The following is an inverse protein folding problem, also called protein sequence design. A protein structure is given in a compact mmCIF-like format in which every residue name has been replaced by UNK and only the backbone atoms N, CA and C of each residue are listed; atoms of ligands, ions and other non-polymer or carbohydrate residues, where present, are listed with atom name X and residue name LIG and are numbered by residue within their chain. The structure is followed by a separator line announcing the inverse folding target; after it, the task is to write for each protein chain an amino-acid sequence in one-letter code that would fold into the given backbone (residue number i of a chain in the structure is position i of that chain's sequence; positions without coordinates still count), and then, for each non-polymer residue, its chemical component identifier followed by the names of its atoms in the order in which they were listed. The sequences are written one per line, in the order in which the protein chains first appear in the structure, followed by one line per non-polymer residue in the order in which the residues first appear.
data_IF_421784991234
#
_entry.id   IF_421784991234
#
_cell.length_a   1.000
_cell.length_b   1.000
_cell.length_c   1.000
_cell.angle_alpha   90.00
_cell.angle_beta   90.00
_cell.angle_gamma   90.00
#
_symmetry.space_group_name_H-M   'P 1'
#
loop_
_entity.id
_entity.type
_entity.pdbx_description
1 polymer ?
#
# COMPACT_ATOMS: atom_id res chain seq x y z
N UNK A 1 -5.15 5.12 9.40
CA UNK A 1 -5.60 5.55 8.18
C UNK A 1 -5.69 4.10 6.92
N UNK A 2 -7.01 4.56 6.50
CA UNK A 2 -6.93 3.25 5.17
C UNK A 2 -6.23 3.73 3.83
N UNK A 3 -5.88 2.79 3.79
CA UNK A 3 -4.85 3.66 2.13
C UNK A 3 -5.47 2.96 1.27
N UNK A 4 -6.18 3.69 -0.35
CA UNK A 4 -5.92 2.79 -1.31
C UNK A 4 -5.18 2.75 -2.59
N UNK A 5 -4.51 1.99 -3.35
CA UNK A 5 -3.53 1.89 -4.27
C UNK A 5 -4.52 1.61 -5.28
N UNK A 6 -4.23 2.73 -6.23
CA UNK A 6 -4.75 1.71 -7.52
C UNK A 6 -3.35 0.98 -8.41
N UNK A 7 -3.31 0.05 -8.41
CA UNK A 7 -2.25 -1.34 -9.54
C UNK A 7 -1.02 -1.82 -8.28
N UNK A 8 -0.88 -3.01 -8.33
CA UNK A 8 0.39 -3.23 -7.55
C UNK A 8 1.46 -4.07 -8.32
N UNK A 9 1.68 -3.02 -9.33
CA UNK A 9 3.28 -2.76 -10.07
C UNK A 9 4.13 -2.77 -9.22
N UNK A 10 5.86 -2.25 -9.67
CA UNK A 10 6.93 -2.10 -8.28
C UNK A 10 6.91 -1.23 -7.10
N UNK A 11 6.07 -0.31 -7.54
CA UNK A 11 6.12 0.80 -6.92
C UNK A 11 5.18 0.61 -6.00
N UNK A 12 4.06 0.49 -6.52
CA UNK A 12 2.86 0.06 -5.62
C UNK A 12 2.81 -1.15 -4.40
N UNK A 13 3.46 -2.20 -4.56
CA UNK A 13 3.77 -3.38 -3.74
C UNK A 13 5.15 -2.69 -2.77
N UNK A 14 6.17 -1.96 -3.37
CA UNK A 14 6.98 -1.23 -2.05
C UNK A 14 6.34 -0.34 -1.30
N UNK A 15 5.63 0.60 -1.72
CA UNK A 15 5.08 1.27 -0.90
C UNK A 15 3.62 0.91 0.14
N UNK A 16 2.54 -0.10 -0.40
CA UNK A 16 2.42 -0.96 0.03
C UNK A 16 2.80 -1.34 1.76
N UNK A 17 3.77 -2.11 1.53
CA UNK A 17 4.67 -2.76 2.51
C UNK A 17 5.47 -1.67 3.45
N UNK A 18 5.54 0.01 3.04
CA UNK A 18 6.18 0.80 3.75
C UNK A 18 5.19 1.35 4.64
N UNK A 19 3.81 1.26 3.87
CA UNK A 19 3.01 2.14 4.71
C UNK A 19 2.10 1.08 5.99
N UNK A 20 2.69 -0.45 5.71
CA UNK A 20 1.39 -1.23 6.53
C UNK A 20 2.72 -1.50 7.65
N UNK A 21 4.06 -1.29 7.57
CA UNK A 21 4.96 -1.45 8.48
C UNK A 21 4.56 0.04 9.41
N UNK A 22 4.56 0.96 8.51
CA UNK A 22 3.79 2.10 9.17
C UNK A 22 2.53 2.40 9.94
N UNK A 23 2.08 1.29 10.18
CA UNK A 23 0.73 0.95 10.84
C UNK A 23 -0.62 1.29 10.10
N UNK A 24 -0.26 1.18 9.06
CA UNK A 24 -1.73 1.99 8.10
C UNK A 24 -2.05 0.55 7.30
N UNK A 25 -3.55 0.80 7.01
CA UNK A 25 -4.49 -0.30 6.40
C UNK A 25 -4.63 -0.13 5.15
N UNK A 26 -3.98 -1.13 4.15
CA UNK A 26 -3.72 -0.70 2.84
C UNK A 26 -4.96 -1.92 2.19
N UNK A 27 -5.65 -1.24 1.15
CA UNK A 27 -6.49 -2.25 0.00
C UNK A 27 -5.61 -1.87 -1.57
N UNK A 28 -5.01 -2.58 -2.51
CA UNK A 28 -4.89 -2.44 -3.60
C UNK A 28 -6.17 -2.82 -4.41
N UNK A 29 -6.31 -1.99 -6.11
CA UNK A 29 -7.43 -2.03 -6.79
C UNK A 29 -6.37 -2.51 -8.36
#
# INVERSE_FOLDING_TARGET
MHVVIMGCGRVGSSLATELEAAGHSVSII
#
